data_IF_424413126889
#
_entry.id   IF_424413126889
#
_cell.length_a   1.000
_cell.length_b   1.000
_cell.length_c   1.000
_cell.angle_alpha   90.00
_cell.angle_beta   90.00
_cell.angle_gamma   90.00
#
_symmetry.space_group_name_H-M   'P 1'
#
loop_
_entity.id
_entity.type
_entity.pdbx_description
1 polymer ?
#
# COMPACT_ATOMS: atom_id res chain seq x y z
N UNK A 1 -10.12 -29.58 -12.99
CA UNK A 1 -9.12 -28.36 -11.95
C UNK A 1 -10.43 -27.95 -11.34
N UNK A 2 -10.23 -28.99 -9.94
CA UNK A 2 -11.16 -28.37 -8.79
C UNK A 2 -10.83 -27.20 -7.65
N UNK A 3 -11.38 -25.77 -8.40
CA UNK A 3 -11.16 -24.97 -7.60
C UNK A 3 -11.72 -25.23 -6.09
N UNK A 4 -11.15 -25.36 -4.94
CA UNK A 4 -11.26 -26.03 -3.52
C UNK A 4 -12.14 -24.64 -2.76
N UNK A 5 -13.19 -24.57 -3.16
CA UNK A 5 -14.00 -23.79 -1.85
C UNK A 5 -13.80 -24.02 -0.65
N UNK A 6 -12.65 -22.66 -0.37
CA UNK A 6 -12.19 -22.38 0.93
C UNK A 6 -13.48 -21.73 1.53
N UNK A 7 -13.68 -22.07 2.73
CA UNK A 7 -15.25 -21.60 3.71
C UNK A 7 -14.56 -19.81 3.95
N UNK A 8 -15.28 -19.07 4.24
CA UNK A 8 -15.59 -17.95 4.30
C UNK A 8 -14.24 -17.75 5.45
N UNK A 9 -14.72 -18.56 6.55
CA UNK A 9 -13.85 -18.67 7.75
C UNK A 9 -12.70 -18.70 7.37
N UNK A 10 -11.95 -19.94 6.73
CA UNK A 10 -10.82 -19.59 6.23
C UNK A 10 -9.91 -18.32 5.44
N UNK A 11 -11.13 -17.93 4.40
CA UNK A 11 -10.51 -16.95 4.11
C UNK A 11 -10.56 -15.15 4.43
N UNK A 12 -11.65 -15.03 5.30
CA UNK A 12 -11.99 -13.68 5.91
C UNK A 12 -12.21 -13.45 7.82
N UNK A 13 -11.84 -15.00 8.17
CA UNK A 13 -11.70 -15.14 9.43
C UNK A 13 -13.19 -15.11 10.07
N UNK A 14 -14.12 -15.58 9.20
CA UNK A 14 -15.43 -15.15 10.11
C UNK A 14 -16.91 -15.59 9.04
N UNK A 15 -17.76 -16.39 9.16
CA UNK A 15 -18.62 -17.34 9.14
C UNK A 15 -19.41 -16.41 7.82
N UNK A 16 -19.47 -15.41 8.07
CA UNK A 16 -20.57 -14.32 7.25
C UNK A 16 -19.74 -13.18 6.68
N UNK A 17 -20.37 -13.01 5.25
CA UNK A 17 -19.41 -11.65 4.95
C UNK A 17 -19.84 -10.47 5.30
N UNK A 18 -21.04 -10.38 6.05
CA UNK A 18 -21.88 -8.85 6.67
C UNK A 18 -22.13 -9.88 8.12
N UNK A 19 -21.09 -10.11 8.83
CA UNK A 19 -21.19 -10.71 10.08
C UNK A 19 -20.35 -9.07 11.02
N UNK A 20 -21.57 -7.97 11.62
CA UNK A 20 -20.84 -6.91 11.86
C UNK A 20 -20.28 -6.40 12.97
N UNK A 21 -20.91 -8.12 13.65
CA UNK A 21 -20.07 -7.83 15.07
C UNK A 21 -18.43 -8.46 14.99
N UNK A 22 -18.52 -9.41 14.47
CA UNK A 22 -16.86 -9.80 13.86
C UNK A 22 -16.03 -8.51 13.34
N UNK A 23 -16.66 -7.90 12.19
CA UNK A 23 -16.35 -6.59 11.71
C UNK A 23 -16.02 -5.77 12.81
N UNK A 24 -16.78 -5.32 13.44
CA UNK A 24 -16.26 -4.42 14.29
C UNK A 24 -15.40 -4.61 15.27
N UNK A 25 -15.22 -6.15 15.93
CA UNK A 25 -14.47 -6.67 16.29
C UNK A 25 -13.16 -6.79 16.54
N UNK A 26 -12.80 -6.31 14.93
CA UNK A 26 -11.05 -6.57 14.59
C UNK A 26 -10.41 -5.14 14.98
N UNK A 27 -9.56 -5.64 15.86
CA UNK A 27 -8.57 -4.42 16.71
C UNK A 27 -8.11 -3.42 15.59
N UNK A 28 -8.44 -2.33 15.92
CA UNK A 28 -8.15 -1.14 14.89
C UNK A 28 -6.87 -0.92 15.27
N UNK A 29 -5.49 -1.06 14.64
CA UNK A 29 -4.42 -0.78 14.83
C UNK A 29 -4.86 0.81 15.53
N UNK A 30 -3.75 0.62 16.79
CA UNK A 30 -3.56 2.14 18.35
C UNK A 30 -3.33 3.47 17.09
N UNK A 31 -3.55 4.68 17.12
CA UNK A 31 -3.44 5.97 16.73
C UNK A 31 -2.37 6.46 17.19
N UNK A 32 -1.82 5.85 18.02
CA UNK A 32 -0.75 6.30 18.61
C UNK A 32 0.67 5.04 19.24
N UNK A 33 0.58 4.64 17.66
CA UNK A 33 1.21 3.03 17.72
C UNK A 33 2.39 3.74 16.81
N UNK A 34 3.76 3.94 17.36
CA UNK A 34 5.01 4.09 16.48
C UNK A 34 5.86 3.62 16.14
N UNK A 35 5.82 1.94 16.46
CA UNK A 35 6.75 1.12 16.27
C UNK A 35 6.02 -0.50 16.18
N UNK A 36 5.78 -0.85 15.09
CA UNK A 36 5.05 -2.45 15.14
C UNK A 36 6.69 -4.04 15.07
N UNK A 37 6.32 -3.99 15.93
CA UNK A 37 7.93 -5.58 15.87
C UNK A 37 7.12 -6.86 15.35
N UNK A 38 7.59 -7.08 14.02
CA UNK A 38 7.17 -8.26 13.40
C UNK A 38 9.14 -8.79 13.42
N UNK A 39 8.50 -10.16 14.04
CA UNK A 39 10.08 -11.09 14.14
C UNK A 39 10.37 -12.06 12.85
N UNK A 40 11.07 -11.21 12.49
CA UNK A 40 12.01 -12.20 10.66
C UNK A 40 12.46 -13.42 11.40
N UNK A 41 11.85 -14.71 10.37
CA UNK A 41 12.27 -15.80 10.86
C UNK A 41 12.91 -16.63 9.11
N UNK A 42 13.43 -15.72 9.30
CA UNK A 42 14.70 -16.20 8.09
C UNK A 42 16.18 -16.84 8.42
N UNK A 43 16.91 -16.77 7.34
CA UNK A 43 18.13 -16.77 7.52
C UNK A 43 19.18 -15.68 6.96
N UNK A 44 20.46 -15.27 7.57
CA UNK A 44 20.58 -14.41 6.40
C UNK A 44 21.61 -15.75 5.68
N UNK A 45 21.99 -15.24 4.10
CA UNK A 45 22.27 -15.68 3.58
C UNK A 45 23.81 -15.21 2.48
N UNK A 46 25.43 -15.57 2.65
CA UNK A 46 26.03 -15.40 1.79
C UNK A 46 26.23 -15.87 1.09
N UNK A 47 26.77 -15.42 -0.36
CA UNK A 47 27.20 -16.15 -1.83
C UNK A 47 28.29 -15.60 -2.19
N UNK A 48 29.30 -16.36 -2.40
CA UNK A 48 30.57 -16.45 -2.79
C UNK A 48 31.07 -16.30 -4.21
N UNK A 49 29.79 -17.02 -5.20
CA UNK A 49 29.88 -17.45 -6.52
C UNK A 49 28.87 -15.79 -7.04
N UNK A 50 29.58 -15.36 -7.69
CA UNK A 50 29.75 -14.04 -8.99
C UNK A 50 28.80 -14.22 -9.68
N UNK A 51 28.71 -15.39 -10.20
CA UNK A 51 28.31 -15.68 -11.92
C UNK A 51 26.88 -15.24 -11.91
N UNK A 52 26.73 -14.41 -13.26
CA UNK A 52 25.64 -13.60 -13.31
C UNK A 52 24.75 -15.06 -14.04
N UNK A 53 24.32 -16.06 -13.49
CA UNK A 53 23.89 -17.35 -13.69
C UNK A 53 21.90 -16.91 -14.16
N UNK A 54 21.66 -15.84 -13.88
CA UNK A 54 20.09 -15.49 -14.35
C UNK A 54 20.29 -14.30 -14.71
N UNK A 55 20.61 -14.46 -16.62
CA UNK A 55 20.54 -13.15 -17.19
C UNK A 55 18.87 -11.90 -17.37
N UNK A 56 18.05 -12.79 -16.95
CA UNK A 56 16.38 -12.10 -17.46
C UNK A 56 17.03 -10.71 -15.89
N UNK A 57 17.22 -11.06 -14.30
CA UNK A 57 17.79 -10.65 -13.45
C UNK A 57 18.65 -9.57 -13.60
N UNK A 58 19.39 -9.77 -14.49
CA UNK A 58 20.34 -8.76 -14.83
C UNK A 58 20.34 -8.04 -15.34
N UNK A 59 19.67 -8.16 -16.95
CA UNK A 59 18.57 -7.01 -17.51
C UNK A 59 17.72 -6.17 -16.84
N UNK A 60 16.67 -6.39 -16.25
CA UNK A 60 16.09 -5.80 -15.10
C UNK A 60 16.97 -4.98 -13.86
N UNK A 61 18.07 -5.45 -13.87
CA UNK A 61 19.26 -4.58 -12.84
C UNK A 61 19.47 -3.66 -13.64
N UNK A 62 20.32 -3.51 -14.56
CA UNK A 62 20.58 -2.65 -15.51
C UNK A 62 19.69 -1.41 -15.91
N UNK A 63 18.26 -1.84 -16.24
CA UNK A 63 17.29 -0.78 -16.74
C UNK A 63 17.68 -0.25 -15.24
N UNK A 64 17.46 -0.47 -14.17
CA UNK A 64 16.83 -0.07 -13.11
C UNK A 64 17.47 0.99 -12.29
N UNK A 65 18.96 0.71 -13.01
CA UNK A 65 20.37 1.33 -12.28
C UNK A 65 20.00 2.95 -13.67
N UNK A 66 19.33 2.97 -14.62
CA UNK A 66 19.54 4.32 -15.85
C UNK A 66 18.37 4.79 -15.45
N UNK A 67 17.47 4.01 -14.33
CA UNK A 67 15.80 4.63 -14.60
C UNK A 67 15.38 4.64 -12.97
N UNK A 68 16.09 5.42 -12.34
CA UNK A 68 15.67 6.06 -11.22
C UNK A 68 15.57 7.41 -11.12
N UNK A 69 14.63 7.89 -10.54
CA UNK A 69 14.11 9.31 -10.12
C UNK A 69 14.24 9.79 -8.78
N UNK A 70 14.46 10.92 -8.70
CA UNK A 70 14.65 11.40 -7.41
C UNK A 70 13.94 12.25 -6.69
N UNK A 71 13.05 11.51 -5.79
CA UNK A 71 11.67 12.46 -5.33
C UNK A 71 12.00 13.71 -4.72
N UNK A 72 12.81 14.27 -4.05
CA UNK A 72 12.95 15.24 -3.94
C UNK A 72 13.36 16.48 -4.55
N UNK A 73 14.00 16.00 -6.08
CA UNK A 73 14.30 16.78 -7.15
C UNK A 73 13.56 16.96 -8.84
N UNK A 74 13.07 15.70 -8.64
CA UNK A 74 12.56 15.47 -10.34
C UNK A 74 10.80 15.81 -10.31
N UNK A 75 10.33 15.90 -9.36
CA UNK A 75 8.67 16.23 -8.70
C UNK A 75 8.86 17.99 -8.09
N UNK A 76 8.22 18.63 -9.16
CA UNK A 76 7.70 20.67 -9.01
C UNK A 76 6.61 20.40 -7.39
N UNK A 77 7.50 19.90 -6.52
CA UNK A 77 6.76 20.06 -4.99
C UNK A 77 6.01 21.48 -4.91
N UNK A 78 6.52 22.50 -5.44
CA UNK A 78 5.90 23.85 -5.24
C UNK A 78 4.18 24.17 -6.41
N UNK A 79 4.48 22.74 -7.04
CA UNK A 79 2.71 23.12 -7.58
C UNK A 79 1.54 22.97 -6.47
N UNK A 80 0.99 23.71 -6.47
CA UNK A 80 -0.59 23.54 -5.64
C UNK A 80 -1.70 22.90 -6.18
N UNK A 81 -1.52 21.95 -5.19
CA UNK A 81 -2.44 20.81 -5.17
C UNK A 81 -4.43 21.20 -5.10
N UNK A 82 -5.03 21.21 -5.65
CA UNK A 82 -6.54 21.43 -4.93
C UNK A 82 -7.49 19.99 -5.24
N UNK A 83 -7.34 19.64 -3.78
CA UNK A 83 -8.16 18.31 -3.88
C UNK A 83 -9.77 17.91 -3.44
N UNK A 84 -10.13 19.51 -3.62
CA UNK A 84 -11.54 19.35 -3.64
C UNK A 84 -11.94 19.56 -5.07
N UNK A 85 -11.21 20.08 -5.97
CA UNK A 85 -11.09 20.44 -7.54
C UNK A 85 -11.10 18.81 -8.57
N UNK A 86 -10.41 18.44 -7.75
CA UNK A 86 -9.11 17.10 -8.38
C UNK A 86 -10.75 16.32 -8.33
N UNK A 87 -11.01 16.18 -6.73
CA UNK A 87 -11.95 15.02 -6.14
C UNK A 87 -13.56 15.04 -7.14
N UNK A 88 -14.07 16.85 -6.84
CA UNK A 88 -15.14 16.71 -7.81
C UNK A 88 -14.81 16.51 -9.03
N UNK A 89 -14.04 16.86 -10.00
CA UNK A 89 -13.93 16.17 -11.21
C UNK A 89 -13.81 14.94 -11.05
N UNK A 90 -13.46 13.82 -10.80
CA UNK A 90 -13.68 12.75 -10.74
C UNK A 90 -15.03 12.45 -10.61
N UNK A 91 -15.64 12.77 -9.41
CA UNK A 91 -17.11 12.59 -9.40
C UNK A 91 -18.22 12.30 -10.47
N UNK A 92 -17.67 14.09 -10.73
CA UNK A 92 -18.13 14.15 -12.20
C UNK A 92 -18.39 13.24 -13.38
N UNK A 93 -17.48 12.92 -13.50
CA UNK A 93 -16.50 11.65 -14.75
C UNK A 93 -17.03 10.62 -14.34
N UNK A 94 -17.41 10.07 -13.42
CA UNK A 94 -17.37 8.29 -12.95
C UNK A 94 -18.35 8.02 -11.43
N UNK A 95 -19.02 9.56 -11.08
CA UNK A 95 -20.02 9.26 -10.13
C UNK A 95 -19.31 9.23 -8.99
N UNK A 96 -19.56 8.80 -8.16
CA UNK A 96 -19.46 8.56 -6.31
C UNK A 96 -18.49 7.06 -6.13
N UNK A 97 -19.04 6.06 -7.43
CA UNK A 97 -18.35 5.00 -7.21
C UNK A 97 -19.54 3.68 -6.31
N UNK A 98 -20.52 4.34 -6.24
CA UNK A 98 -21.72 3.86 -5.24
C UNK A 98 -23.20 4.12 -5.89
N UNK A 99 -23.73 2.85 -6.13
CA UNK A 99 -25.14 3.03 -6.75
C UNK A 99 -26.31 3.26 -5.59
N UNK A 100 -26.78 4.66 -5.63
CA UNK A 100 -28.04 5.12 -5.12
C UNK A 100 -28.76 4.10 -4.79
N UNK A 101 -29.08 3.01 -5.28
CA UNK A 101 -29.91 1.94 -4.94
C UNK A 101 -29.94 1.66 -3.70
N UNK A 102 -28.40 0.93 -3.47
CA UNK A 102 -27.83 0.55 -2.56
C UNK A 102 -27.71 0.94 -1.12
N UNK A 103 -27.97 2.54 -1.13
CA UNK A 103 -28.43 3.23 0.27
C UNK A 103 -29.64 4.37 0.28
N UNK A 104 -30.23 3.64 -0.14
CA UNK A 104 -31.47 4.38 -0.50
C UNK A 104 -32.14 4.29 0.89
N UNK A 105 -32.07 3.37 1.61
CA UNK A 105 -32.93 2.88 3.24
C UNK A 105 -32.04 3.24 4.05
N UNK A 106 -31.22 4.09 3.95
CA UNK A 106 -30.07 4.29 5.06
C UNK A 106 -29.75 6.11 5.14
N UNK A 107 -28.90 6.15 6.24
CA UNK A 107 -28.54 7.56 6.37
C UNK A 107 -28.17 8.28 5.55
N UNK A 108 -27.11 7.21 4.51
CA UNK A 108 -26.60 7.73 3.72
C UNK A 108 -27.23 8.45 2.32
N UNK A 109 -29.00 8.32 2.00
CA UNK A 109 -29.63 8.77 1.94
C UNK A 109 -29.68 10.41 1.24
N UNK A 110 -29.21 10.82 2.59
CA UNK A 110 -29.73 12.39 3.10
C UNK A 110 -28.14 13.12 2.95
N UNK A 111 -27.35 12.44 2.28
CA UNK A 111 -25.93 13.10 2.05
C UNK A 111 -26.05 13.84 0.76
N UNK A 112 -25.95 15.01 0.59
CA UNK A 112 -25.70 15.90 -0.90
C UNK A 112 -24.54 16.13 -1.33
N UNK A 113 -24.10 17.21 -2.55
CA UNK A 113 -22.39 17.07 -2.94
C UNK A 113 -21.68 17.29 -2.15
N UNK A 114 -22.05 17.60 -0.95
CA UNK A 114 -20.62 18.75 0.37
C UNK A 114 -20.60 16.87 0.99
N UNK A 115 -21.64 16.01 1.24
CA UNK A 115 -21.05 15.25 1.88
C UNK A 115 -20.13 14.46 1.49
N UNK A 116 -20.68 13.90 -0.05
CA UNK A 116 -20.02 12.95 -0.88
C UNK A 116 -18.59 13.83 -1.06
N UNK A 117 -18.26 15.04 -1.44
CA UNK A 117 -17.42 15.61 -1.95
C UNK A 117 -15.89 15.37 -0.51
N UNK A 118 -16.81 15.16 0.33
CA UNK A 118 -15.86 15.34 2.09
C UNK A 118 -15.65 14.11 1.86
N UNK A 119 -16.64 13.03 1.62
CA UNK A 119 -16.01 11.78 1.59
C UNK A 119 -15.01 11.34 0.53
N UNK A 120 -15.41 11.86 -0.77
CA UNK A 120 -14.15 11.57 -1.46
C UNK A 120 -12.78 11.89 -1.32
N UNK A 121 -12.66 13.43 -1.06
CA UNK A 121 -11.29 13.70 -0.09
C UNK A 121 -10.78 12.65 0.87
N UNK A 122 -11.51 12.30 2.00
CA UNK A 122 -10.91 11.34 3.15
C UNK A 122 -10.65 10.02 2.47
N UNK A 123 -11.61 9.33 1.38
CA UNK A 123 -11.26 8.35 0.72
C UNK A 123 -10.28 8.40 -0.07
N UNK A 124 -9.57 9.62 -1.03
CA UNK A 124 -8.19 10.00 -1.34
C UNK A 124 -7.60 10.21 -0.31
N UNK A 125 -7.16 10.76 0.77
CA UNK A 125 -6.50 10.88 1.96
C UNK A 125 -6.25 9.31 2.33
N UNK A 126 -7.02 8.34 2.54
CA UNK A 126 -7.07 7.03 3.57
C UNK A 126 -6.25 6.18 2.38
N UNK A 127 -6.44 6.10 0.91
CA UNK A 127 -5.89 5.39 -0.11
C UNK A 127 -4.38 5.62 -0.45
N UNK A 128 -3.83 7.10 -0.24
CA UNK A 128 -2.72 7.24 -0.18
C UNK A 128 -1.92 6.71 1.13
N UNK A 129 -2.98 7.12 2.40
CA UNK A 129 -1.82 6.34 3.57
C UNK A 129 -1.81 5.11 3.44
N UNK A 130 -2.78 4.24 2.88
CA UNK A 130 -2.78 2.86 2.51
C UNK A 130 -1.38 2.29 1.68
N UNK A 131 -1.20 3.49 0.28
CA UNK A 131 -0.07 3.04 -0.24
C UNK A 131 1.05 3.19 0.60
N UNK A 132 1.27 4.45 1.24
CA UNK A 132 2.30 4.91 1.77
C UNK A 132 2.91 3.68 2.64
N UNK A 133 2.02 2.73 3.66
CA UNK A 133 2.08 1.76 4.19
C UNK A 133 2.65 -0.14 3.42
N UNK A 134 1.97 0.17 2.65
CA UNK A 134 2.39 -0.84 1.92
C UNK A 134 3.38 -0.82 1.41
N UNK A 135 4.21 0.57 0.80
CA UNK A 135 5.72 1.04 0.13
C UNK A 135 6.30 0.09 1.34
N UNK A 136 6.30 1.00 2.21
CA UNK A 136 7.11 0.92 3.19
C UNK A 136 6.91 -1.03 3.92
N UNK A 137 6.13 -1.43 3.46
CA UNK A 137 6.09 -3.01 3.65
C UNK A 137 6.56 -3.72 2.58
N UNK A 138 7.16 -3.09 1.46
CA UNK A 138 7.46 -3.71 -0.07
C UNK A 138 8.87 -3.29 0.30
N UNK A 139 9.42 -2.48 0.88
CA UNK A 139 10.67 -1.60 1.29
C UNK A 139 11.55 -3.41 1.99
N UNK A 140 10.61 -3.71 3.28
CA UNK A 140 11.31 -4.29 4.41
C UNK A 140 11.41 -5.59 3.36
N UNK A 141 10.35 -6.11 2.91
CA UNK A 141 10.27 -7.28 1.91
C UNK A 141 11.29 -7.42 1.30
N UNK A 142 11.21 -6.55 0.21
CA UNK A 142 12.33 -6.60 -0.62
C UNK A 142 14.26 -6.31 0.10
N UNK A 143 13.77 -5.95 0.65
CA UNK A 143 15.66 -5.90 1.61
C UNK A 143 15.37 -7.53 2.33
N UNK A 144 14.36 -8.06 2.80
CA UNK A 144 14.43 -9.18 2.79
C UNK A 144 14.65 -10.18 1.90
N UNK A 145 14.12 -10.23 0.48
CA UNK A 145 14.61 -11.14 -0.25
C UNK A 145 16.41 -10.60 -0.68
N UNK A 146 16.79 -9.31 -0.49
CA UNK A 146 18.78 -9.13 -0.65
C UNK A 146 18.97 -10.00 0.51
N UNK A 147 18.44 -10.28 1.59
CA UNK A 147 18.85 -10.94 2.68
C UNK A 147 19.50 -12.42 2.10
N UNK A 148 18.02 -12.92 2.31
CA UNK A 148 17.46 -14.38 2.09
C UNK A 148 18.04 -15.20 0.49
N UNK A 149 18.28 -14.56 0.10
CA UNK A 149 18.41 -15.08 -1.68
C UNK A 149 19.81 -15.82 -2.09
N UNK A 150 20.06 -17.18 -2.45
CA UNK A 150 21.68 -17.26 -2.47
C UNK A 150 21.91 -16.70 -3.76
N UNK A 151 21.36 -16.25 -4.85
CA UNK A 151 21.84 -15.75 -5.88
C UNK A 151 22.45 -14.53 -6.27
N UNK A 152 24.00 -14.25 -6.75
CA UNK A 152 24.33 -12.60 -6.37
C UNK A 152 23.66 -11.57 -7.26
N UNK A 153 23.00 -11.77 -8.46
CA UNK A 153 22.35 -11.28 -9.87
C UNK A 153 20.88 -10.87 -8.95
N UNK A 154 20.32 -11.68 -8.34
CA UNK A 154 18.88 -12.04 -7.33
C UNK A 154 18.91 -10.76 -6.17
N UNK A 155 20.01 -10.85 -5.45
CA UNK A 155 20.73 -9.43 -4.57
C UNK A 155 20.51 -8.27 -5.22
N UNK A 156 21.74 -8.15 -6.36
CA UNK A 156 21.85 -6.74 -7.11
C UNK A 156 20.54 -6.64 -7.51
N UNK A 157 19.73 -7.51 -8.13
CA UNK A 157 18.43 -7.03 -8.79
C UNK A 157 17.26 -6.47 -7.45
N UNK A 158 16.89 -7.00 -6.61
CA UNK A 158 16.53 -6.87 -5.13
C UNK A 158 16.80 -5.63 -4.49
N UNK A 159 18.29 -5.24 -4.90
CA UNK A 159 18.79 -3.94 -4.42
C UNK A 159 18.20 -2.77 -4.68
N UNK A 160 18.26 -2.80 -6.15
CA UNK A 160 17.22 -1.85 -7.02
C UNK A 160 15.76 -1.81 -6.40
N UNK A 161 15.03 -2.68 -5.82
CA UNK A 161 14.02 -2.19 -5.41
C UNK A 161 14.03 -2.12 -4.21
N UNK A 162 14.63 -2.14 -3.34
CA UNK A 162 14.74 -1.78 -2.17
C UNK A 162 15.04 -0.13 -2.10
N UNK A 163 15.68 0.60 -3.10
CA UNK A 163 15.88 1.77 -3.74
C UNK A 163 14.58 2.68 -3.80
N UNK A 164 13.81 1.30 -5.12
CA UNK A 164 12.42 2.37 -5.46
C UNK A 164 11.73 2.52 -5.00
N UNK A 165 11.49 1.59 -3.57
CA UNK A 165 10.42 1.44 -2.29
C UNK A 165 10.41 2.61 -1.48
N UNK A 166 11.81 2.71 -1.31
CA UNK A 166 11.93 3.91 -0.34
C UNK A 166 11.93 5.31 -0.90
N UNK A 167 12.20 5.37 -2.05
CA UNK A 167 11.76 6.38 -2.50
C UNK A 167 10.26 6.90 -2.71
N UNK A 168 9.66 5.48 -3.08
CA UNK A 168 7.85 5.67 -3.07
C UNK A 168 7.45 5.91 -1.55
N UNK A 169 8.35 5.52 -0.61
CA UNK A 169 7.56 5.73 0.91
C UNK A 169 8.48 7.53 1.32
N UNK A 170 9.37 7.67 0.67
CA UNK A 170 9.35 9.09 0.79
C UNK A 170 8.61 10.02 0.65
N UNK A 171 7.98 9.75 -0.96
CA UNK A 171 6.81 10.36 -1.66
C UNK A 171 5.62 10.45 -1.46
N UNK A 172 5.45 9.07 -0.99
CA UNK A 172 3.88 9.19 -0.24
C UNK A 172 3.66 10.67 0.85
N UNK A 173 4.88 9.83 1.69
CA UNK A 173 4.89 10.51 3.37
C UNK A 173 4.86 12.24 2.95
N UNK A 174 6.02 12.67 2.21
CA UNK A 174 5.87 13.80 1.85
C UNK A 174 4.91 14.57 1.30
N UNK A 175 3.79 13.95 0.13
CA UNK A 175 2.75 14.01 -0.15
C UNK A 175 1.32 14.30 0.85
N UNK A 176 1.70 13.89 1.77
CA UNK A 176 0.27 13.77 2.89
C UNK A 176 0.64 14.31 4.08
N UNK A 177 1.92 14.84 4.46
CA UNK A 177 2.61 16.08 4.97
C UNK A 177 1.84 17.13 4.38
N UNK A 178 2.89 17.37 3.34
CA UNK A 178 2.66 19.36 2.51
C UNK A 178 1.54 19.05 2.02
N UNK A 179 0.44 17.99 1.06
CA UNK A 179 -0.53 18.49 0.21
C UNK A 179 -1.75 18.12 0.92
N UNK A 180 -2.08 17.27 1.77
CA UNK A 180 -2.85 16.65 2.37
C UNK A 180 -3.14 16.73 3.83
N UNK A 181 -2.83 17.26 4.46
CA UNK A 181 -1.85 17.81 5.94
C UNK A 181 -2.36 16.30 6.60
N UNK A 182 -1.43 15.31 6.72
CA UNK A 182 -0.97 14.56 7.23
C UNK A 182 -1.94 13.19 6.31
N UNK A 183 -2.22 12.22 7.08
CA UNK A 183 -2.58 10.85 6.59
C UNK A 183 -3.07 10.18 8.09
N UNK A 184 -3.49 8.54 7.72
CA UNK A 184 -4.58 7.78 8.36
C UNK A 184 -3.29 6.72 8.27
N UNK A 185 -3.72 5.92 9.65
CA UNK A 185 -2.81 4.55 10.31
C UNK A 185 -3.41 3.76 9.18
N UNK A 186 -2.61 2.59 9.26
CA UNK A 186 -2.44 1.38 8.21
C UNK A 186 -3.61 0.66 8.72
N UNK A 187 -4.80 -0.04 7.67
CA UNK A 187 -5.95 -0.45 7.89
C UNK A 187 -5.26 -2.01 8.59
N UNK A 188 -6.45 -2.61 9.47
CA UNK A 188 -5.97 -3.78 10.14
C UNK A 188 -5.56 -5.19 9.00
N UNK A 189 -6.09 -5.18 8.08
CA UNK A 189 -6.66 -6.30 6.76
C UNK A 189 -4.90 -6.07 6.40
N UNK A 190 -4.40 -5.09 5.88
CA UNK A 190 -2.91 -5.12 5.54
C UNK A 190 -2.02 -5.23 6.83
N UNK A 191 -2.31 -4.40 7.55
CA UNK A 191 -0.98 -4.83 8.76
C UNK A 191 -0.97 -6.27 8.85
N UNK A 192 -2.18 -7.01 8.90
CA UNK A 192 -1.89 -8.62 9.19
C UNK A 192 -1.35 -9.12 7.96
N UNK A 193 -1.48 -8.70 6.78
CA UNK A 193 -1.11 -9.14 5.48
C UNK A 193 0.65 -9.11 5.83
N UNK A 194 1.14 -7.64 5.91
CA UNK A 194 2.29 -7.39 6.25
C UNK A 194 3.08 -8.48 7.52
N UNK A 195 2.33 -8.88 8.37
CA UNK A 195 2.75 -9.43 9.38
C UNK A 195 3.18 -10.79 9.02
N UNK A 196 2.86 -11.44 7.93
CA UNK A 196 2.53 -12.50 7.36
C UNK A 196 3.83 -12.78 6.35
N UNK A 197 3.77 -11.02 5.45
CA UNK A 197 4.56 -11.59 4.72
C UNK A 197 6.36 -10.76 4.60
N UNK A 198 6.37 -10.35 5.62
CA UNK A 198 7.82 -9.30 6.40
C UNK A 198 8.26 -10.54 7.56
#
# INVERSE_FOLDING_TARGET
MSITEKQNQDIIGRDQINNIEAILSIPVTPTNEIEHVVKNNADTIFTWDYSLSRPPLRKLYEKAKTSQWNGTTDLPWETPVDIEKTVAADQAAIGNGVDPSWYADTKLATWGDKEWLEFGIQSRKWMLSQFLHGEQGALICTAKIVETVPWYDAKLYASTQVVDEARHVEVFARYLDEKLEGGYPINAHLGLLLDDIV
#
